data_IF_162830021266
#
_entry.id   IF_162830021266
#
_cell.length_a   1.000
_cell.length_b   1.000
_cell.length_c   1.000
_cell.angle_alpha   90.00
_cell.angle_beta   90.00
_cell.angle_gamma   90.00
#
_symmetry.space_group_name_H-M   'P 1'
#
loop_
_entity.id
_entity.type
_entity.pdbx_description
1 polymer ?
#
# COMPACT_ATOMS: atom_id res chain seq x y z
N UNK A 1 0.55 -47.80 41.78
CA UNK A 1 2.05 -47.36 41.63
C UNK A 1 2.70 -47.54 40.37
N UNK A 2 2.88 -46.85 39.43
CA UNK A 2 2.87 -45.50 39.52
C UNK A 2 2.82 -44.48 37.54
N UNK A 3 2.39 -43.84 37.94
CA UNK A 3 2.01 -42.95 36.44
C UNK A 3 3.33 -42.71 35.87
N UNK A 4 3.45 -42.10 34.41
CA UNK A 4 4.07 -40.62 34.46
C UNK A 4 4.13 -40.93 32.38
N UNK A 5 2.90 -40.23 32.22
CA UNK A 5 3.39 -39.89 30.55
C UNK A 5 4.37 -39.18 30.27
N UNK A 6 4.86 -38.44 29.16
CA UNK A 6 6.08 -37.63 28.84
C UNK A 6 5.55 -37.46 27.26
N UNK A 7 4.68 -36.46 27.80
CA UNK A 7 4.02 -35.88 26.55
C UNK A 7 5.51 -34.83 26.07
N UNK A 8 6.14 -35.29 24.66
CA UNK A 8 6.39 -34.00 24.07
C UNK A 8 5.62 -33.45 23.26
N UNK A 9 5.00 -32.23 24.40
CA UNK A 9 4.72 -31.36 23.23
C UNK A 9 5.71 -29.93 22.79
N UNK A 10 6.08 -30.72 21.56
CA UNK A 10 7.13 -29.70 20.76
C UNK A 10 6.40 -28.24 21.16
N UNK A 11 6.81 -27.54 21.60
CA UNK A 11 6.57 -25.92 21.92
C UNK A 11 6.76 -25.15 20.42
N UNK A 12 6.15 -25.19 19.65
CA UNK A 12 6.23 -24.54 18.37
C UNK A 12 6.29 -23.11 18.62
N UNK A 13 7.24 -22.50 19.17
CA UNK A 13 7.75 -21.44 19.37
C UNK A 13 7.25 -20.72 17.99
N UNK A 14 6.51 -19.62 17.99
CA UNK A 14 6.47 -18.86 16.38
C UNK A 14 7.78 -18.32 16.25
N UNK A 15 8.96 -18.56 15.01
CA UNK A 15 10.22 -17.96 14.79
C UNK A 15 9.71 -17.06 13.96
N UNK A 16 8.98 -15.91 14.30
CA UNK A 16 8.33 -14.97 13.25
C UNK A 16 9.03 -13.55 13.99
N UNK A 17 9.23 -12.99 13.30
CA UNK A 17 9.39 -11.34 14.02
C UNK A 17 7.77 -11.14 14.42
N UNK A 18 8.00 -10.76 15.87
CA UNK A 18 6.78 -10.12 16.30
C UNK A 18 5.51 -9.34 15.53
N UNK A 19 4.37 -10.34 15.17
CA UNK A 19 3.10 -9.79 13.92
C UNK A 19 3.06 -8.25 15.26
N UNK A 20 3.72 -7.36 14.37
CA UNK A 20 4.37 -5.67 14.16
C UNK A 20 2.78 -5.34 14.22
N UNK A 21 1.84 -5.15 15.15
CA UNK A 21 0.04 -4.67 14.90
C UNK A 21 0.13 -3.46 14.13
N UNK A 22 0.69 -3.54 13.15
CA UNK A 22 0.69 -2.28 12.35
C UNK A 22 -0.76 -1.90 12.08
N UNK A 23 -1.48 -0.51 12.37
CA UNK A 23 -2.41 -0.65 12.79
C UNK A 23 -3.01 -0.28 11.08
N UNK A 24 -4.52 -1.00 10.95
CA UNK A 24 -5.05 -1.19 9.73
C UNK A 24 -5.70 0.52 9.17
N UNK A 25 -4.77 1.06 8.40
CA UNK A 25 -4.57 2.46 8.63
C UNK A 25 -3.92 2.85 7.95
N UNK A 26 -3.53 3.61 5.95
CA UNK A 26 -3.01 4.34 5.35
C UNK A 26 -2.01 5.37 6.18
N UNK A 27 -0.96 5.35 5.99
CA UNK A 27 0.19 6.48 6.49
C UNK A 27 0.75 6.99 5.37
N UNK A 28 0.65 8.44 5.43
CA UNK A 28 1.21 9.00 4.45
C UNK A 28 2.16 10.14 4.57
N UNK A 29 3.46 9.84 3.81
CA UNK A 29 4.30 10.38 4.36
C UNK A 29 5.06 11.07 2.78
N UNK A 30 5.48 12.55 3.27
CA UNK A 30 6.23 13.54 1.81
C UNK A 30 7.42 12.73 2.18
N UNK A 31 7.99 12.88 0.93
CA UNK A 31 9.79 12.02 0.77
C UNK A 31 10.72 12.91 0.21
N UNK A 32 10.55 13.42 -0.93
CA UNK A 32 11.37 14.55 -1.39
C UNK A 32 10.74 15.57 -2.02
N UNK A 33 10.67 16.29 -2.75
CA UNK A 33 9.88 17.47 -3.47
C UNK A 33 8.96 16.79 -4.33
N UNK A 34 7.94 17.17 -4.53
CA UNK A 34 7.07 16.48 -5.46
C UNK A 34 6.46 14.77 -5.59
N UNK A 35 7.35 14.37 -4.22
CA UNK A 35 7.47 12.34 -3.95
C UNK A 35 6.08 12.63 -2.50
N UNK A 36 5.19 11.78 -2.58
CA UNK A 36 4.39 11.08 -1.91
C UNK A 36 4.31 9.49 -1.55
N UNK A 37 4.30 9.11 -0.46
CA UNK A 37 4.61 7.56 0.13
C UNK A 37 3.26 7.30 0.65
N UNK A 38 2.82 6.35 0.19
CA UNK A 38 1.36 6.11 1.33
C UNK A 38 1.98 4.39 1.90
N UNK A 39 1.61 4.28 2.89
CA UNK A 39 1.87 2.80 3.70
C UNK A 39 1.27 2.08 4.10
N UNK A 40 0.82 1.06 3.76
CA UNK A 40 -0.33 0.03 4.86
C UNK A 40 0.04 -0.66 5.61
N UNK A 41 0.06 -1.31 6.57
CA UNK A 41 0.62 -2.35 7.20
C UNK A 41 -1.05 -3.00 7.61
N UNK A 42 -1.25 -4.69 7.64
CA UNK A 42 -1.83 -5.83 8.15
C UNK A 42 -1.32 -7.11 8.10
N UNK A 43 -2.08 -7.80 8.94
CA UNK A 43 -1.75 -8.99 8.80
C UNK A 43 -1.98 -9.85 7.08
N UNK A 44 -1.18 -10.95 7.03
CA UNK A 44 -0.54 -11.24 5.43
C UNK A 44 -0.52 -10.20 4.27
N UNK A 45 -0.11 -8.67 4.93
CA UNK A 45 0.34 -8.12 3.82
C UNK A 45 1.81 -7.57 4.57
N UNK A 46 2.95 -8.57 4.02
CA UNK A 46 4.67 -8.22 4.55
C UNK A 46 4.71 -6.33 3.89
N UNK A 47 4.11 -6.45 2.76
CA UNK A 47 4.26 -5.13 2.05
C UNK A 47 3.68 -4.57 1.04
N UNK A 48 3.62 -3.06 1.78
CA UNK A 48 2.73 -2.31 1.12
C UNK A 48 2.63 -0.85 0.90
N UNK A 49 3.58 -0.86 -0.16
CA UNK A 49 3.65 1.02 -0.70
C UNK A 49 3.55 1.29 -1.79
N UNK A 50 2.84 2.55 -1.84
CA UNK A 50 2.41 3.64 -2.80
C UNK A 50 3.32 4.90 -2.79
N UNK A 51 3.74 5.09 -4.17
CA UNK A 51 4.79 5.84 -4.33
C UNK A 51 3.83 6.38 -5.28
N UNK A 52 3.81 7.99 -4.78
CA UNK A 52 3.51 9.20 -6.06
C UNK A 52 4.63 9.85 -6.50
N UNK A 53 5.33 10.41 -7.61
CA UNK A 53 6.10 11.33 -8.08
C UNK A 53 6.03 12.00 -8.22
N UNK A 54 6.63 13.39 -8.55
CA UNK A 54 6.93 14.64 -9.44
C UNK A 54 5.36 14.92 -9.40
N UNK A 55 4.64 15.40 -8.24
CA UNK A 55 3.21 16.25 -8.20
C UNK A 55 2.18 15.64 -9.08
N UNK A 56 2.23 14.16 -9.32
CA UNK A 56 1.03 13.38 -9.58
C UNK A 56 1.39 12.94 -11.22
N UNK A 57 2.38 13.27 -11.80
CA UNK A 57 3.07 12.26 -13.17
C UNK A 57 2.78 11.37 -12.86
N UNK A 58 3.38 10.38 -12.22
CA UNK A 58 3.56 8.67 -11.96
C UNK A 58 3.07 8.56 -10.60
N UNK A 59 2.32 7.23 -10.65
CA UNK A 59 1.94 6.37 -9.33
C UNK A 59 2.81 4.87 -9.50
N UNK A 60 3.65 4.69 -8.83
CA UNK A 60 3.52 3.10 -8.61
C UNK A 60 2.98 2.11 -6.87
N UNK A 61 2.46 1.65 -7.01
CA UNK A 61 1.39 0.55 -6.33
C UNK A 61 2.92 -0.71 -5.77
N UNK A 62 3.75 -1.10 -5.13
CA UNK A 62 4.03 -2.41 -4.81
C UNK A 62 3.72 -3.04 -3.46
N UNK A 63 3.21 -4.31 -3.61
CA UNK A 63 1.95 -4.95 -2.96
C UNK A 63 2.90 -6.27 -2.78
N UNK A 64 2.91 -6.87 -1.47
CA UNK A 64 3.91 -8.23 -0.96
C UNK A 64 2.48 -9.14 -0.52
N UNK A 65 2.51 -9.86 -0.35
CA UNK A 65 1.57 -11.00 0.39
C UNK A 65 2.17 -11.81 1.00
N UNK A 66 1.63 -12.98 1.96
CA UNK A 66 2.66 -13.57 2.82
C UNK A 66 0.54 -14.61 2.84
N UNK A 67 0.55 -15.55 1.94
CA UNK A 67 -0.08 -16.35 2.04
C UNK A 67 -0.24 -17.62 3.33
N UNK A 68 0.68 -17.75 3.99
CA UNK A 68 1.04 -18.74 4.72
C UNK A 68 -0.05 -18.19 5.76
N UNK A 69 0.17 -16.57 6.01
CA UNK A 69 -0.40 -15.83 7.10
C UNK A 69 -1.64 -15.89 7.38
N UNK A 70 -2.26 -16.29 6.52
CA UNK A 70 -3.64 -15.47 5.65
C UNK A 70 -4.72 -17.50 5.90
N UNK A 71 -5.95 -16.88 6.68
CA UNK A 71 -7.09 -17.77 6.69
C UNK A 71 -7.70 -17.15 5.34
N UNK A 72 -8.82 -18.28 5.25
CA UNK A 72 -9.84 -17.39 3.82
C UNK A 72 -10.79 -16.62 4.55
N UNK A 73 -11.15 -16.01 5.63
CA UNK A 73 -11.68 -14.85 6.19
C UNK A 73 -10.85 -13.43 6.49
N UNK A 74 -9.67 -13.26 6.14
CA UNK A 74 -8.56 -12.47 6.05
C UNK A 74 -8.22 -12.05 4.78
N UNK A 75 -8.55 -13.67 3.63
CA UNK A 75 -8.59 -12.82 2.20
C UNK A 75 -9.15 -11.40 1.70
N UNK A 76 -10.87 -11.62 2.16
CA UNK A 76 -11.64 -10.73 1.99
C UNK A 76 -11.24 -9.17 2.52
N UNK A 77 -10.78 -9.46 3.78
CA UNK A 77 -9.84 -8.16 4.28
C UNK A 77 -8.51 -7.49 3.48
N UNK A 78 -7.90 -8.90 3.00
CA UNK A 78 -6.61 -8.14 2.19
C UNK A 78 -7.34 -7.48 1.27
N UNK A 79 -8.18 -7.94 -0.13
CA UNK A 79 -8.29 -7.77 -1.27
C UNK A 79 -8.78 -6.06 -0.55
N UNK A 80 -9.75 -5.45 0.53
CA UNK A 80 -10.22 -4.30 0.83
C UNK A 80 -9.34 -3.20 0.76
N UNK A 81 -8.11 -4.07 1.65
CA UNK A 81 -6.67 -3.24 2.01
C UNK A 81 -6.31 -2.43 1.00
N UNK A 82 -6.00 -3.62 -0.32
CA UNK A 82 -5.44 -3.26 -1.53
C UNK A 82 -6.91 -2.37 -2.28
N UNK A 83 -7.58 -2.41 -2.05
CA UNK A 83 -8.78 -1.56 -2.81
C UNK A 83 -8.38 0.08 -2.16
N UNK A 84 -8.53 0.14 -1.01
CA UNK A 84 -8.33 1.29 -0.18
C UNK A 84 -7.33 1.78 -0.30
N UNK A 85 -6.08 1.25 -0.20
CA UNK A 85 -4.84 1.74 -0.66
C UNK A 85 -4.79 2.58 -1.95
N UNK A 86 -5.17 1.57 -3.11
CA UNK A 86 -5.14 1.85 -4.30
C UNK A 86 -6.08 3.50 -4.78
N UNK A 87 -7.14 3.23 -4.09
CA UNK A 87 -8.16 4.61 -4.31
C UNK A 87 -7.40 5.67 -3.34
N UNK A 88 -6.57 5.62 -2.46
CA UNK A 88 -5.67 6.84 -1.45
C UNK A 88 -4.76 7.43 -2.84
N UNK A 89 -4.26 6.19 -3.10
CA UNK A 89 -2.87 6.29 -4.25
C UNK A 89 -3.81 7.22 -5.46
N UNK A 90 -4.75 7.08 -5.91
CA UNK A 90 -5.38 7.75 -6.86
C UNK A 90 -5.82 9.31 -7.00
N UNK A 91 -6.55 9.08 -5.59
CA UNK A 91 -6.91 9.97 -5.80
C UNK A 91 -5.99 11.18 -4.59
N UNK A 92 -4.92 10.87 -3.97
CA UNK A 92 -3.91 11.82 -3.61
C UNK A 92 -3.03 12.09 -4.67
N UNK A 93 -3.10 11.48 -5.66
CA UNK A 93 -2.54 11.78 -7.45
C UNK A 93 -3.22 12.70 -8.10
N UNK A 94 -4.43 12.79 -8.05
CA UNK A 94 -5.05 13.96 -8.30
C UNK A 94 -5.35 15.65 -7.71
N UNK A 95 -5.06 14.79 -6.26
CA UNK A 95 -4.84 16.17 -5.11
C UNK A 95 -3.73 16.95 -6.13
N UNK A 96 -2.55 16.40 -6.11
CA UNK A 96 -1.33 16.86 -6.49
C UNK A 96 -1.00 17.40 -7.35
N UNK A 97 -1.96 16.68 -8.86
CA UNK A 97 -1.90 17.53 -10.20
C UNK A 97 -2.83 18.51 -10.10
N UNK A 98 -4.31 18.99 -8.92
CA UNK A 98 -4.68 19.91 -9.57
C UNK A 98 -4.35 21.15 -8.30
N UNK A 99 -3.26 20.51 -7.56
CA UNK A 99 -2.50 21.27 -6.63
C UNK A 99 -1.64 22.52 -8.07
N UNK A 100 -1.01 21.56 -8.52
CA UNK A 100 0.05 21.93 -9.67
C UNK A 100 -0.43 21.79 -11.46
N UNK A 101 -1.64 22.15 -11.49
CA UNK A 101 -2.39 22.22 -12.71
C UNK A 101 -1.85 22.69 -13.41
N UNK A 102 -0.86 24.26 -13.78
CA UNK A 102 -0.02 24.60 -14.80
C UNK A 102 0.75 23.58 -15.48
N UNK A 103 1.05 22.38 -14.39
CA UNK A 103 2.20 21.18 -15.24
C UNK A 103 1.57 20.70 -16.08
N UNK A 104 0.03 20.21 -15.49
CA UNK A 104 -0.45 18.65 -16.05
C UNK A 104 -1.32 19.44 -16.98
N UNK A 105 -1.87 20.98 -17.62
CA UNK A 105 -3.04 21.38 -18.49
C UNK A 105 -1.94 21.46 -20.03
N UNK A 106 -1.06 20.40 -19.76
CA UNK A 106 0.01 20.80 -21.43
C UNK A 106 -1.08 20.11 -22.36
N UNK A 107 -2.20 19.14 -22.38
CA UNK A 107 -2.46 18.61 -23.23
C UNK A 107 -3.80 19.77 -23.77
N UNK A 108 -4.28 20.52 -22.69
CA UNK A 108 -5.31 21.38 -22.79
C UNK A 108 -4.82 22.67 -23.85
N UNK A 109 -3.43 22.73 -23.74
CA UNK A 109 -2.28 23.86 -24.36
C UNK A 109 -2.18 23.34 -26.08
N UNK A 110 -1.87 21.98 -26.28
CA UNK A 110 -1.83 21.49 -27.43
C UNK A 110 -2.94 21.21 -28.27
N UNK A 111 -4.00 21.23 -27.78
CA UNK A 111 -5.26 21.37 -28.53
C UNK A 111 -5.30 23.05 -29.09
N UNK A 112 -5.11 23.77 -28.31
CA UNK A 112 -4.51 25.25 -28.86
C UNK A 112 -3.51 25.58 -30.16
N UNK A 113 -2.58 25.10 -30.13
CA UNK A 113 -1.51 24.78 -31.15
C UNK A 113 -1.97 24.12 -32.59
N UNK A 114 -3.18 23.61 -32.31
CA UNK A 114 -3.65 23.16 -34.03
C UNK A 114 -4.49 24.00 -34.60
N UNK A 115 -3.90 25.02 -34.60
CA UNK A 115 -4.12 25.97 -36.35
C UNK A 115 -2.72 26.73 -36.48
N UNK A 116 -2.16 25.86 -37.60
CA UNK A 116 -1.89 26.76 -39.02
C UNK A 116 -2.75 26.31 -40.41
N UNK A 117 -3.30 27.82 -40.79
CA UNK A 117 -3.98 27.46 -41.77
C UNK A 117 -3.93 26.49 -42.50
#
# INVERSE_FOLDING_TARGET
>A
MDTSAISTARENKPSGPPATTMPDTITVRKSTPGSTILTYGRVGIDRCRAVITHDGYGATLRIQLNYHALNCEQIEAVETAIADITRAMVSQAATLRAAHRPLFDIAALAGVQSRPQ
#
